data_IF_822850532967
#
_entry.id   IF_822850532967
#
_cell.length_a   1.000
_cell.length_b   1.000
_cell.length_c   1.000
_cell.angle_alpha   90.00
_cell.angle_beta   90.00
_cell.angle_gamma   90.00
#
_symmetry.space_group_name_H-M   'P 1'
#
loop_
_entity.id
_entity.type
_entity.pdbx_description
1 polymer ?
#
# COMPACT_ATOMS: atom_id res chain seq x y z
N UNK A 1 -2.29 -17.57 9.25
CA UNK A 1 -2.94 -16.66 9.95
C UNK A 1 -3.11 -15.33 9.26
N UNK A 2 -4.28 -14.72 8.89
CA UNK A 2 -4.38 -13.19 8.43
C UNK A 2 -4.66 -12.61 9.74
N UNK A 3 -4.38 -11.92 10.55
CA UNK A 3 -4.91 -11.13 11.53
C UNK A 3 -5.63 -10.09 10.84
N UNK A 4 -6.74 -10.12 11.05
CA UNK A 4 -8.00 -8.79 10.97
C UNK A 4 -7.47 -7.48 11.74
N UNK A 5 -7.69 -6.81 11.77
CA UNK A 5 -7.24 -5.07 12.07
C UNK A 5 -9.08 -4.88 12.32
N UNK A 6 -9.78 -4.73 13.49
CA UNK A 6 -10.82 -4.56 13.55
C UNK A 6 -10.86 -2.96 13.86
N UNK A 7 -11.23 -2.11 12.50
CA UNK A 7 -11.70 -0.56 13.36
C UNK A 7 -13.13 -0.34 12.01
N UNK A 8 -13.84 -0.32 13.30
CA UNK A 8 -15.30 0.38 12.87
C UNK A 8 -16.11 0.08 11.77
N UNK A 9 -16.44 -0.78 11.46
CA UNK A 9 -17.29 -1.47 10.46
C UNK A 9 -17.29 -2.00 9.12
N UNK A 10 -15.99 -1.40 9.04
CA UNK A 10 -15.06 -1.78 7.30
C UNK A 10 -14.06 -2.76 7.39
N UNK A 11 -14.06 -4.02 7.27
CA UNK A 11 -13.32 -4.66 7.21
C UNK A 11 -12.46 -4.44 6.00
N UNK A 12 -11.14 -3.84 6.57
CA UNK A 12 -9.75 -3.56 5.20
C UNK A 12 -9.44 -4.80 5.56
N UNK A 13 -9.26 -6.15 4.40
CA UNK A 13 -8.18 -7.13 4.48
C UNK A 13 -6.91 -6.39 4.03
N UNK A 14 -6.40 -6.94 4.55
CA UNK A 14 -4.27 -6.45 4.62
C UNK A 14 -3.98 -7.21 3.28
N UNK A 15 -3.47 -5.71 2.55
CA UNK A 15 -3.10 -6.21 1.57
C UNK A 15 -1.80 -6.34 1.34
N UNK A 16 -1.64 -7.34 0.51
CA UNK A 16 0.09 -8.10 0.28
C UNK A 16 0.22 -7.89 -1.05
N UNK A 17 2.07 -8.25 -1.67
CA UNK A 17 1.76 -7.99 -2.95
C UNK A 17 0.93 -9.08 -3.88
N UNK A 18 0.47 -10.24 -3.39
CA UNK A 18 0.10 -11.37 -3.75
C UNK A 18 -1.60 -11.34 -3.77
N UNK A 19 -2.45 -9.68 -3.56
CA UNK A 19 -3.51 -9.65 -3.29
C UNK A 19 -4.00 -9.03 -4.16
N UNK A 20 -4.88 -9.51 -4.73
CA UNK A 20 -6.06 -9.12 -6.29
C UNK A 20 -5.69 -7.30 -5.78
N UNK A 21 -6.47 -6.92 -5.06
CA UNK A 21 -5.69 -5.09 -5.29
C UNK A 21 -4.99 -4.47 -5.60
N UNK A 22 -3.80 -5.51 -4.97
CA UNK A 22 -2.47 -4.50 -5.26
C UNK A 22 -2.03 -5.43 -6.51
N UNK A 23 -2.36 -6.23 -7.38
CA UNK A 23 -2.02 -6.86 -8.82
C UNK A 23 -3.22 -5.84 -9.38
N UNK A 24 -4.23 -5.34 -9.25
CA UNK A 24 -4.95 -4.33 -10.28
C UNK A 24 -4.34 -2.88 -10.02
N UNK A 25 -3.59 -2.40 -9.24
CA UNK A 25 -2.75 -1.25 -9.24
C UNK A 25 -1.52 -1.49 -9.87
N UNK A 26 -0.49 -2.53 -9.43
CA UNK A 26 0.41 -2.84 -10.15
C UNK A 26 0.10 -2.85 -11.72
N UNK A 27 -0.67 -3.49 -12.35
CA UNK A 27 -1.53 -3.74 -13.53
C UNK A 27 -2.02 -2.25 -14.51
N UNK A 28 -2.54 -1.65 -13.15
CA UNK A 28 -2.86 0.27 -13.78
C UNK A 28 -1.69 0.67 -14.12
N UNK A 29 -0.37 0.64 -13.08
CA UNK A 29 0.64 1.34 -13.40
C UNK A 29 1.45 0.92 -14.82
N UNK A 30 1.69 -0.27 -14.92
CA UNK A 30 2.13 -0.68 -15.96
C UNK A 30 1.19 -0.36 -17.58
N UNK A 31 0.52 -0.21 -17.15
CA UNK A 31 -0.55 0.54 -18.43
C UNK A 31 -0.14 1.62 -18.69
N UNK A 32 0.32 2.59 -17.92
CA UNK A 32 0.77 4.13 -17.90
C UNK A 32 2.59 4.17 -18.04
N UNK A 33 2.99 2.95 -18.19
CA UNK A 33 4.49 3.33 -18.37
C UNK A 33 4.82 3.43 -16.76
N UNK A 34 4.72 3.47 -15.71
CA UNK A 34 4.84 4.09 -14.48
C UNK A 34 5.53 2.27 -13.88
N UNK A 35 7.02 2.51 -12.88
CA UNK A 35 7.24 1.56 -12.82
C UNK A 35 7.76 2.09 -11.05
N UNK A 36 7.32 1.25 -9.79
CA UNK A 36 7.70 1.68 -8.58
C UNK A 36 9.17 0.67 -8.26
N UNK A 37 9.56 1.65 -6.98
CA UNK A 37 10.67 1.02 -6.71
C UNK A 37 10.23 -0.10 -5.30
N UNK A 38 10.46 -1.06 -5.12
CA UNK A 38 9.87 -1.89 -4.22
C UNK A 38 10.32 -1.57 -2.93
N UNK A 39 11.50 -0.54 -2.82
CA UNK A 39 11.54 -0.15 -1.29
C UNK A 39 9.85 0.44 -0.95
N UNK A 40 9.34 1.47 -1.73
CA UNK A 40 8.42 2.40 -1.51
C UNK A 40 7.15 1.78 -1.75
N UNK A 41 6.91 0.69 -2.71
CA UNK A 41 6.35 -0.34 -2.62
C UNK A 41 5.91 -1.11 -0.98
N UNK A 42 6.64 -1.80 -0.41
CA UNK A 42 6.77 -2.51 0.92
C UNK A 42 6.27 -1.18 1.61
N UNK A 43 7.03 -0.16 1.89
CA UNK A 43 6.57 0.86 2.64
C UNK A 43 4.85 1.52 2.34
N UNK A 44 4.38 1.54 0.95
CA UNK A 44 2.92 1.78 1.23
C UNK A 44 2.34 0.73 1.42
N UNK A 45 2.15 -0.43 1.27
CA UNK A 45 1.51 -1.86 1.75
C UNK A 45 1.40 -1.29 3.08
N UNK A 46 2.70 -0.75 4.14
CA UNK A 46 2.49 -1.19 5.35
C UNK A 46 1.36 0.16 5.91
N UNK A 47 1.87 1.22 4.93
CA UNK A 47 1.09 2.42 5.42
C UNK A 47 -0.38 2.34 5.43
N UNK A 48 -0.96 1.37 4.03
CA UNK A 48 -2.25 0.88 4.49
C UNK A 48 -2.95 0.08 5.00
N UNK A 49 -2.17 -1.08 5.50
CA UNK A 49 -2.23 -2.28 6.54
C UNK A 49 -2.14 -1.55 7.93
N UNK A 50 -1.53 0.06 7.91
CA UNK A 50 -1.85 0.25 9.68
C UNK A 50 -3.07 0.43 10.10
N UNK A 51 -3.89 0.60 9.33
CA UNK A 51 -5.42 1.22 9.63
C UNK A 51 -5.56 2.58 9.94
N UNK A 52 -4.46 3.40 9.66
CA UNK A 52 -4.57 4.86 9.75
C UNK A 52 -4.82 5.24 8.74
N UNK A 53 -5.64 6.79 9.17
CA UNK A 53 -5.82 7.77 7.78
C UNK A 53 -4.75 7.83 7.34
N UNK A 54 -4.87 7.39 5.67
CA UNK A 54 -4.07 8.01 4.58
C UNK A 54 -4.11 9.19 4.49
N UNK A 55 -2.74 10.10 4.92
CA UNK A 55 -2.81 11.78 4.78
C UNK A 55 -1.51 11.96 3.95
N UNK A 56 -1.81 12.97 2.91
CA UNK A 56 -0.50 13.60 2.30
C UNK A 56 0.87 13.67 2.73
N UNK A 57 0.29 13.67 3.64
CA UNK A 57 2.33 13.93 4.83
C UNK A 57 2.75 12.83 4.85
N UNK A 58 1.96 11.64 4.89
CA UNK A 58 2.60 10.00 5.20
C UNK A 58 3.24 9.91 3.59
N UNK A 59 2.34 10.26 2.42
CA UNK A 59 2.42 9.66 1.36
C UNK A 59 3.93 9.96 0.94
N UNK A 60 4.18 11.59 1.23
CA UNK A 60 5.51 12.02 0.64
C UNK A 60 6.90 11.56 1.99
N UNK A 61 6.44 10.93 2.82
CA UNK A 61 7.37 10.42 3.39
C UNK A 61 7.48 9.00 3.07
N UNK A 62 6.64 8.20 2.86
CA UNK A 62 6.93 6.87 2.43
C UNK A 62 7.44 6.55 0.69
N UNK A 63 7.29 7.97 -0.16
CA UNK A 63 8.07 8.04 -0.97
C UNK A 63 9.43 8.53 -0.56
N UNK A 64 9.72 9.38 0.12
CA UNK A 64 11.27 9.82 0.07
C UNK A 64 12.13 8.59 1.21
N UNK A 65 11.48 7.71 2.06
CA UNK A 65 12.11 6.50 2.65
C UNK A 65 12.31 5.33 1.68
N UNK A 66 11.47 5.75 0.77
CA UNK A 66 11.72 4.02 -0.43
C UNK A 66 12.89 4.85 -1.31
N UNK A 67 13.19 5.98 -1.49
CA UNK A 67 14.12 6.94 -2.50
C UNK A 67 15.19 6.44 -1.71
N UNK A 68 15.35 6.12 -0.52
CA UNK A 68 17.00 6.10 0.19
C UNK A 68 17.12 4.73 0.09
#
# INVERSE_FOLDING_TARGET
MNSIINMGGFYLDKISLNSDMYKRVEKNLKLENFTINEKVELRAIDAVNSGKNITPAMIKEVIKLGQK
#
